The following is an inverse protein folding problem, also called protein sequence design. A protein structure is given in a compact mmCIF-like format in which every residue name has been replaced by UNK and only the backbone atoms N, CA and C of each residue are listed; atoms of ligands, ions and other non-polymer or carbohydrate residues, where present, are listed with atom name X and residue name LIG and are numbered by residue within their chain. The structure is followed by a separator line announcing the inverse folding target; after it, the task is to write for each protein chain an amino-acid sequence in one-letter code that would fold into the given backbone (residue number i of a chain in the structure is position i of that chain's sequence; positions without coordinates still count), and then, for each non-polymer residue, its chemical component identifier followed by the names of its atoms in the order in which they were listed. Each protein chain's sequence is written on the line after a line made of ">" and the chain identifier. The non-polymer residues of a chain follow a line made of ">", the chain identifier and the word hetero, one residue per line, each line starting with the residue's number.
data_IF_189652910761
#
_entry.id   IF_189652910761
#
_cell.length_a   1.000
_cell.length_b   1.000
_cell.length_c   1.000
_cell.angle_alpha   90.00
_cell.angle_beta   90.00
_cell.angle_gamma   90.00
#
_symmetry.space_group_name_H-M   'P 1'
#
loop_
_entity.id
_entity.type
_entity.pdbx_description
1 polymer ?
#
# COMPACT_ATOMS: atom_id res chain seq x y z
N UNK A 1 4.13 -10.38 -24.45
CA UNK A 1 2.58 -10.58 -24.39
C UNK A 1 2.52 -11.00 -22.31
N UNK A 2 3.14 -10.12 -21.63
CA UNK A 2 3.58 -10.68 -20.67
C UNK A 2 1.92 -10.50 -19.45
N UNK A 3 1.71 -11.83 -19.47
CA UNK A 3 -0.01 -12.18 -18.50
C UNK A 3 0.33 -11.38 -17.07
N UNK A 4 -0.29 -10.72 -16.67
CA UNK A 4 -0.25 -9.97 -15.41
C UNK A 4 -1.14 -11.06 -14.89
N UNK A 5 -0.68 -11.52 -14.28
CA UNK A 5 -1.26 -12.73 -13.17
C UNK A 5 -1.97 -11.80 -12.22
N UNK A 6 -3.14 -11.35 -12.65
CA UNK A 6 -4.02 -10.87 -11.30
C UNK A 6 -4.31 -11.83 -10.07
N UNK A 7 -3.46 -11.54 -8.87
CA UNK A 7 -3.65 -12.38 -8.17
C UNK A 7 -5.32 -12.83 -7.89
N UNK A 8 -5.12 -13.69 -7.46
CA UNK A 8 -6.47 -14.31 -6.58
C UNK A 8 -7.75 -13.18 -6.60
N UNK A 9 -9.56 -12.77 -7.06
CA UNK A 9 -10.05 -11.49 -6.87
C UNK A 9 -10.04 -11.48 -5.29
N UNK A 10 -9.50 -12.68 -4.27
CA UNK A 10 -9.87 -12.55 -2.73
C UNK A 10 -8.31 -11.74 -2.34
N UNK A 11 -7.40 -11.80 -2.75
CA UNK A 11 -6.05 -11.47 -2.18
C UNK A 11 -5.79 -9.48 -3.34
N UNK A 12 -6.27 -9.63 -4.54
CA UNK A 12 -6.82 -8.17 -4.88
C UNK A 12 -7.82 -7.00 -4.24
N UNK A 13 -9.19 -7.83 -3.24
CA UNK A 13 -9.88 -7.18 -1.89
C UNK A 13 -8.96 -7.14 -0.62
N UNK A 14 -7.86 -7.75 -0.56
CA UNK A 14 -6.96 -7.71 0.96
C UNK A 14 -5.89 -6.59 0.77
N UNK A 15 -5.35 -6.15 -0.50
CA UNK A 15 -4.31 -5.34 -0.82
C UNK A 15 -4.83 -3.79 0.21
N UNK A 16 -5.75 -3.20 -0.20
CA UNK A 16 -6.22 -1.98 0.28
C UNK A 16 -6.70 -2.07 2.13
N UNK A 17 -7.23 -3.01 2.62
CA UNK A 17 -7.70 -3.64 3.77
C UNK A 17 -6.19 -3.47 4.87
N UNK A 18 -5.16 -4.32 3.90
CA UNK A 18 -3.44 -4.81 4.05
C UNK A 18 -3.03 -2.91 4.10
N UNK A 19 -3.08 -2.45 3.36
CA UNK A 19 -2.43 -0.87 3.61
C UNK A 19 -3.01 0.01 4.71
N UNK A 20 -4.08 0.19 5.25
CA UNK A 20 -4.91 0.91 6.30
C UNK A 20 -4.64 0.28 7.50
N UNK A 21 -4.08 -1.29 7.10
CA UNK A 21 -3.98 -2.32 9.09
C UNK A 21 -2.84 -1.38 9.36
N UNK A 22 -2.01 -1.71 8.62
CA UNK A 22 -0.53 -1.86 8.13
C UNK A 22 -0.38 0.18 8.46
N UNK A 23 -1.26 1.26 8.25
CA UNK A 23 -0.79 2.73 8.49
C UNK A 23 -0.94 2.90 10.50
N UNK A 24 -2.21 1.48 10.59
CA UNK A 24 -2.60 2.12 11.94
C UNK A 24 -1.25 1.11 12.52
N UNK A 25 -0.90 -0.22 12.70
CA UNK A 25 0.22 -1.10 13.09
C UNK A 25 1.33 0.04 12.83
N UNK A 26 1.79 0.87 11.98
CA UNK A 26 3.28 1.26 11.83
C UNK A 26 3.40 2.11 13.15
N UNK A 27 2.17 3.19 13.47
CA UNK A 27 2.03 3.59 14.29
C UNK A 27 2.56 3.58 15.90
N UNK A 28 2.15 1.71 15.86
CA UNK A 28 2.10 0.99 17.12
C UNK A 28 3.81 0.63 17.02
N UNK A 29 4.87 0.32 16.16
CA UNK A 29 5.38 -0.17 15.76
C UNK A 29 6.65 0.51 15.78
N UNK A 30 6.53 2.11 15.62
CA UNK A 30 7.45 2.98 15.28
C UNK A 30 7.31 3.62 16.53
N UNK A 31 6.75 4.05 16.78
CA UNK A 31 6.60 5.21 18.19
C UNK A 31 6.84 6.08 17.63
N UNK A 32 7.13 7.19 19.18
CA UNK A 32 7.10 8.57 18.83
C UNK A 32 8.82 8.86 18.68
N UNK A 33 9.50 7.33 17.58
CA UNK A 33 10.93 7.50 17.17
C UNK A 33 10.74 7.84 15.90
N UNK A 34 10.81 9.09 15.11
CA UNK A 34 10.72 8.88 13.14
C UNK A 34 12.28 8.36 12.91
N UNK A 35 13.08 8.11 13.39
CA UNK A 35 14.27 7.79 13.07
C UNK A 35 14.36 5.90 12.66
N UNK A 36 13.00 5.30 13.53
CA UNK A 36 12.64 4.20 13.34
C UNK A 36 12.41 3.39 12.10
N UNK A 37 11.59 5.03 11.26
CA UNK A 37 10.62 4.49 9.72
C UNK A 37 11.73 4.35 9.09
N UNK A 38 11.94 2.73 8.40
CA UNK A 38 12.76 2.14 7.23
C UNK A 38 11.73 1.63 6.53
N UNK A 39 12.60 0.88 5.14
CA UNK A 39 11.64 0.02 4.49
C UNK A 39 11.07 -1.13 5.30
N UNK A 40 12.27 -1.74 6.30
CA UNK A 40 12.28 -3.08 6.94
C UNK A 40 10.89 -2.75 8.08
N UNK A 41 10.79 -1.80 8.88
CA UNK A 41 10.01 -1.34 9.70
C UNK A 41 8.51 -1.39 8.86
N UNK A 42 8.43 -0.79 8.05
CA UNK A 42 7.12 -0.47 7.11
C UNK A 42 6.43 -2.20 6.35
N UNK A 43 7.90 -2.76 5.69
CA UNK A 43 7.18 -3.90 5.58
C UNK A 43 6.67 -4.89 6.88
N UNK A 44 7.56 -4.78 7.68
CA UNK A 44 7.15 -5.96 9.16
C UNK A 44 5.74 -5.27 9.50
N UNK A 45 5.52 -3.98 9.80
CA UNK A 45 4.24 -3.74 9.79
C UNK A 45 2.93 -3.95 8.73
N UNK A 46 3.55 -4.05 7.27
CA UNK A 46 2.99 -4.75 6.59
C UNK A 46 2.92 -6.64 6.84
N UNK A 47 3.41 -6.98 6.49
CA UNK A 47 3.54 -8.82 7.11
C UNK A 47 2.46 -8.75 8.41
N UNK A 48 2.78 -8.05 9.48
CA UNK A 48 2.11 -8.44 10.81
C UNK A 48 0.34 -8.02 10.00
N UNK A 49 0.12 -6.96 9.52
CA UNK A 49 -1.31 -6.63 8.87
C UNK A 49 -1.63 -7.75 8.05
N UNK A 50 -0.90 -8.52 7.22
CA UNK A 50 -1.53 -9.39 6.60
C UNK A 50 -2.00 -10.80 7.20
N UNK A 51 -1.11 -11.23 8.35
CA UNK A 51 -1.40 -12.04 9.63
C UNK A 51 -2.57 -11.79 10.26
N UNK A 52 -2.73 -10.51 10.65
CA UNK A 52 -3.97 -9.87 11.26
C UNK A 52 -5.14 -9.94 10.86
N UNK A 53 -5.16 -10.04 9.00
CA UNK A 53 -6.21 -10.32 8.30
C UNK A 53 -6.42 -11.67 7.88
N UNK A 54 -5.49 -12.72 7.66
CA UNK A 54 -5.69 -13.88 7.35
C UNK A 54 -4.76 -14.85 8.29
N UNK A 55 -5.67 -15.21 9.37
CA UNK A 55 -5.08 -15.87 10.32
C UNK A 55 -4.25 -17.34 9.92
N UNK A 56 -3.67 -17.97 9.98
CA UNK A 56 -3.00 -19.29 9.27
C UNK A 56 -2.31 -18.87 8.25
N UNK A 57 -2.19 -17.95 7.28
CA UNK A 57 -1.18 -17.72 6.47
C UNK A 57 0.10 -18.06 6.48
N UNK A 58 0.77 -19.03 5.27
CA UNK A 58 2.37 -19.46 5.84
C UNK A 58 3.08 -18.14 5.37
N UNK A 59 4.18 -18.38 5.97
CA UNK A 59 5.24 -17.10 5.83
C UNK A 59 5.25 -16.68 4.34
N UNK A 60 5.59 -17.88 3.50
CA UNK A 60 5.86 -17.32 2.06
C UNK A 60 4.82 -16.64 1.64
N UNK A 61 3.09 -16.95 1.88
CA UNK A 61 1.85 -16.36 0.99
C UNK A 61 1.91 -14.76 1.75
N UNK A 62 2.78 -14.58 3.37
CA UNK A 62 2.47 -13.29 4.02
C UNK A 62 3.65 -12.49 3.52
N UNK A 63 4.68 -12.98 2.90
CA UNK A 63 5.53 -12.16 2.58
C UNK A 63 5.16 -11.94 1.09
N UNK A 64 4.43 -12.42 0.49
CA UNK A 64 4.28 -11.87 -1.27
C UNK A 64 3.05 -11.25 -0.98
N UNK A 65 2.28 -11.34 -0.20
CA UNK A 65 1.38 -9.91 -0.07
C UNK A 65 1.62 -8.98 0.30
N UNK A 66 2.83 -8.89 1.43
CA UNK A 66 3.21 -7.56 1.99
C UNK A 66 4.27 -6.94 0.57
N UNK A 67 4.56 -7.76 -0.17
CA UNK A 67 5.48 -7.64 -0.79
C UNK A 67 4.66 -6.57 -2.07
N UNK A 68 3.28 -7.34 -2.58
CA UNK A 68 2.92 -6.64 -3.38
C UNK A 68 2.24 -5.09 -2.81
N UNK A 69 1.78 -5.44 -1.45
CA UNK A 69 1.43 -4.14 -0.82
C UNK A 69 1.99 -3.01 -0.79
N UNK A 70 3.73 -3.49 -0.39
CA UNK A 70 4.70 -2.61 -0.88
C UNK A 70 4.98 -1.79 -1.77
N UNK A 71 4.64 -2.40 -2.99
CA UNK A 71 4.95 -2.35 -4.42
C UNK A 71 4.18 -1.41 -4.55
N UNK A 72 2.43 -1.75 -4.33
CA UNK A 72 1.28 -0.58 -4.66
C UNK A 72 1.79 0.36 -4.19
N UNK A 73 2.47 0.94 -2.63
CA UNK A 73 2.55 2.14 -1.78
C UNK A 73 4.13 2.71 -2.69
N UNK A 74 4.71 2.09 -3.27
CA UNK A 74 5.98 2.67 -3.48
C UNK A 74 5.35 3.57 -5.20
N UNK A 75 4.75 2.65 -6.06
CA UNK A 75 4.46 3.38 -7.07
C UNK A 75 3.25 4.96 -6.36
N UNK A 76 2.50 4.39 -5.43
CA UNK A 76 1.55 5.91 -4.88
C UNK A 76 2.57 6.77 -4.63
N UNK A 77 3.93 6.63 -4.21
CA UNK A 77 4.44 7.52 -3.79
C UNK A 77 5.35 8.06 -5.11
N UNK A 78 5.86 7.10 -6.08
CA UNK A 78 6.13 8.25 -7.17
C UNK A 78 5.22 8.74 -7.86
N UNK A 79 3.89 8.64 -7.88
CA UNK A 79 2.75 9.13 -8.38
C UNK A 79 3.16 10.60 -8.01
N UNK A 80 2.94 11.11 -6.53
CA UNK A 80 3.05 11.75 -5.60
C UNK A 80 4.18 12.86 -5.99
N UNK A 81 5.35 11.96 -5.85
CA UNK A 81 6.34 12.93 -6.41
C UNK A 81 6.24 13.69 -7.64
N UNK A 82 5.88 12.53 -8.63
CA UNK A 82 5.81 13.15 -10.28
C UNK A 82 4.42 14.68 -9.75
N UNK A 83 3.71 14.29 -9.13
CA UNK A 83 2.62 15.78 -8.91
C UNK A 83 2.69 16.53 -8.21
N UNK A 84 4.06 16.43 -7.40
CA UNK A 84 4.89 17.63 -6.74
C UNK A 84 5.50 17.98 -7.91
N UNK A 85 6.44 17.88 -8.85
CA UNK A 85 7.29 18.24 -9.92
C UNK A 85 6.64 19.34 -10.62
N UNK A 86 4.77 18.95 -10.69
CA UNK A 86 3.98 19.76 -11.86
C UNK A 86 3.52 21.06 -11.04
N UNK A 87 3.26 21.02 -9.68
CA UNK A 87 2.91 21.74 -9.38
C UNK A 87 3.74 23.38 -9.00
N UNK A 88 3.08 24.56 -9.24
CA UNK A 88 4.04 25.45 -9.32
C UNK A 88 4.86 26.01 -7.93
N UNK A 89 4.23 25.43 -7.26
CA UNK A 89 4.57 26.02 -5.50
C UNK A 89 5.31 24.72 -4.94
N UNK A 90 6.52 23.65 -5.31
CA UNK A 90 6.60 22.57 -4.54
C UNK A 90 7.39 23.22 -3.55
N UNK A 91 7.47 23.63 -2.56
CA UNK A 91 8.15 23.80 -1.51
C UNK A 91 7.70 23.37 0.00
N UNK A 92 6.47 23.40 -0.30
CA UNK A 92 5.32 22.89 1.19
C UNK A 92 4.83 21.83 1.15
N UNK A 93 4.54 21.04 0.37
CA UNK A 93 3.71 19.62 -0.02
C UNK A 93 5.01 18.42 -0.10
N UNK A 94 6.22 18.86 -0.22
CA UNK A 94 7.34 17.57 0.12
C UNK A 94 7.88 17.88 1.28
N UNK A 95 7.61 18.48 2.28
CA UNK A 95 7.93 18.94 3.62
C UNK A 95 7.21 17.71 4.34
N UNK A 96 6.01 18.08 3.99
CA UNK A 96 4.52 17.38 4.63
C UNK A 96 4.42 15.70 4.45
N UNK A 97 4.94 15.36 3.32
CA UNK A 97 4.75 14.14 2.74
C UNK A 97 6.27 13.04 2.98
N UNK A 98 7.35 13.65 3.19
CA UNK A 98 8.85 13.11 3.21
C UNK A 98 9.17 13.45 4.91
N UNK A 99 8.64 14.27 5.90
CA UNK A 99 9.32 14.85 6.82
C UNK A 99 9.24 14.04 7.78
N UNK A 100 9.68 12.78 7.57
CA UNK A 100 10.13 11.55 8.63
C UNK A 100 9.10 11.18 9.71
N UNK A 101 7.98 11.48 9.71
CA UNK A 101 6.71 11.78 10.34
C UNK A 101 5.94 10.27 10.03
N UNK A 102 6.20 9.56 11.40
CA UNK A 102 5.35 8.22 11.19
C UNK A 102 3.35 8.61 10.53
N UNK A 103 2.77 9.37 11.40
CA UNK A 103 1.72 9.86 11.15
C UNK A 103 1.76 10.28 9.29
N UNK A 104 2.86 11.00 8.74
CA UNK A 104 2.59 10.92 7.17
C UNK A 104 2.31 10.12 6.79
N UNK A 105 3.42 9.21 6.70
CA UNK A 105 3.37 7.49 6.24
C UNK A 105 1.97 6.65 6.86
N UNK A 106 1.60 6.83 7.83
CA UNK A 106 0.45 6.23 8.32
C UNK A 106 -0.81 6.95 7.49
N UNK A 107 -0.84 8.24 7.00
CA UNK A 107 -1.93 8.83 6.06
C UNK A 107 -1.63 8.62 4.63
N UNK A 108 -0.32 8.49 3.86
CA UNK A 108 0.19 7.91 2.73
C UNK A 108 -0.78 6.45 2.47
N UNK A 109 -0.18 5.77 3.35
CA UNK A 109 -0.60 4.35 3.31
C UNK A 109 -1.93 4.29 2.89
N UNK A 110 -2.67 4.95 3.58
CA UNK A 110 -4.48 5.22 3.79
C UNK A 110 -5.05 5.53 2.37
N UNK A 111 -4.35 6.82 1.84
CA UNK A 111 -4.37 7.37 0.84
C UNK A 111 -4.28 6.48 -0.47
N UNK A 112 -2.70 5.42 -0.54
CA UNK A 112 -2.72 4.40 -1.40
C UNK A 112 -3.86 3.25 -1.43
N UNK A 113 -4.57 2.96 -0.21
CA UNK A 113 -5.45 1.84 0.07
C UNK A 113 -6.77 2.57 -0.61
N UNK A 114 -7.23 3.60 -0.55
CA UNK A 114 -8.34 4.40 -1.32
C UNK A 114 -8.47 4.09 -2.70
N UNK A 115 -7.00 4.96 -3.30
CA UNK A 115 -6.55 4.71 -4.69
C UNK A 115 -6.55 3.28 -5.22
N UNK A 116 -6.06 2.71 -4.25
CA UNK A 116 -6.11 0.88 -5.11
C UNK A 116 -7.90 0.67 -4.83
N UNK A 117 -8.91 1.03 -4.08
CA UNK A 117 -10.13 0.91 -4.10
C UNK A 117 -10.62 1.07 -5.30
N UNK A 118 -10.11 2.64 -5.64
CA UNK A 118 -10.59 3.05 -6.64
C UNK A 118 -10.70 2.28 -8.33
N UNK A 119 -9.34 1.81 -8.19
CA UNK A 119 -8.78 0.92 -8.93
C UNK A 119 -9.25 0.01 -9.66
N UNK A 120 -9.64 -1.00 -8.40
CA UNK A 120 -10.52 -2.50 -8.33
C UNK A 120 -11.78 -1.89 -8.76
N UNK A 121 -12.68 -0.87 -8.28
CA UNK A 121 -13.82 -0.28 -8.71
C UNK A 121 -14.33 -0.05 -10.69
N UNK A 122 -13.35 1.20 -10.76
CA UNK A 122 -13.11 1.04 -11.85
C UNK A 122 -12.71 -0.18 -12.81
N UNK A 123 -11.67 -1.14 -12.59
CA UNK A 123 -12.08 -2.43 -13.21
C UNK A 123 -13.35 -3.16 -13.31
N UNK A 124 -14.03 -3.63 -12.42
CA UNK A 124 -15.19 -4.00 -12.16
C UNK A 124 -16.21 -3.47 -13.11
N UNK A 125 -16.27 -2.37 -13.15
CA UNK A 125 -17.13 -1.66 -13.73
C UNK A 125 -16.71 -1.19 -15.25
N UNK A 126 -15.47 -1.48 -15.50
CA UNK A 126 -14.97 -1.45 -16.55
C UNK A 126 -15.80 -2.82 -17.81
N UNK A 127 -16.19 -3.73 -16.94
CA UNK A 127 -16.30 -5.10 -17.78
C UNK A 127 -14.85 -5.84 -17.88
N UNK A 128 -13.51 -5.31 -16.84
CA UNK A 128 -12.18 -6.13 -17.21
C UNK A 128 -12.20 -6.99 -15.37
N UNK A 129 -12.72 -8.44 -16.11
CA UNK A 129 -12.59 -9.24 -15.13
C UNK A 129 -11.16 -10.09 -15.90
N UNK A 130 -10.31 -10.10 -15.85
CA UNK A 130 -9.05 -10.97 -15.80
C UNK A 130 -9.81 -12.40 -15.70
N UNK A 131 -10.12 -13.25 -16.31
CA UNK A 131 -9.91 -14.83 -16.32
C UNK A 131 -11.79 -15.36 -15.88
N UNK A 132 -12.22 -15.40 -16.52
CA UNK A 132 -13.75 -16.35 -16.23
C UNK A 132 -14.49 -16.63 -17.83
N UNK A 133 -13.59 -17.39 -18.30
CA UNK A 133 -13.92 -18.13 -19.70
C UNK A 133 -14.26 -19.37 -19.59
N UNK A 134 -15.98 -20.06 -19.43
CA UNK A 134 -16.38 -21.21 -19.51
C UNK A 134 -15.92 -22.61 -19.85
#
# INVERSE_FOLDING_TARGET
>A
MTTLTVPDARTANLGPDVLVKAGILLSATVGPNPHMLTRKTLHKAISAAVQSLRPGSTWDTTEALADEALAMFVEFLDLMHELDRHLPHGDQLSVWVYGRRVQAVSWTLLAAAERWRYELLAARVAGVVPGGGW
#
